data_IF_136213599808
#
_entry.id   IF_136213599808
#
_cell.length_a   1.000
_cell.length_b   1.000
_cell.length_c   1.000
_cell.angle_alpha   90.00
_cell.angle_beta   90.00
_cell.angle_gamma   90.00
#
_symmetry.space_group_name_H-M   'P 1'
#
loop_
_entity.id
_entity.type
_entity.pdbx_description
1 polymer ?
#
# COMPACT_ATOMS: atom_id res chain seq x y z
N UNK A 1 13.68 1.78 33.60
CA UNK A 1 13.55 1.92 34.99
C UNK A 1 11.43 2.73 34.93
N UNK A 2 11.04 2.10 36.27
CA UNK A 2 9.57 2.59 36.10
C UNK A 2 9.75 3.89 37.45
N UNK A 3 8.99 4.09 37.83
CA UNK A 3 8.78 5.30 38.65
C UNK A 3 8.90 4.76 40.09
N UNK A 4 8.37 4.03 40.57
CA UNK A 4 9.29 3.15 41.80
C UNK A 4 10.65 2.16 41.82
N UNK A 5 10.56 1.64 40.62
CA UNK A 5 12.39 0.95 40.99
C UNK A 5 12.74 2.83 40.91
N UNK A 6 12.46 3.84 40.52
CA UNK A 6 13.54 4.99 40.58
C UNK A 6 13.63 5.58 41.80
N UNK A 7 12.29 5.87 42.29
CA UNK A 7 12.05 6.87 44.05
C UNK A 7 13.08 5.18 44.63
N UNK A 8 13.10 4.00 44.48
CA UNK A 8 14.12 3.16 45.25
C UNK A 8 15.55 3.56 44.87
N UNK A 9 16.15 3.80 43.90
CA UNK A 9 17.20 4.02 43.57
C UNK A 9 17.64 5.60 44.10
N UNK A 10 16.75 6.06 44.17
CA UNK A 10 17.00 7.99 45.06
C UNK A 10 16.82 7.83 45.75
N UNK A 11 16.44 6.97 46.58
CA UNK A 11 16.25 6.34 48.40
C UNK A 11 17.37 5.52 48.91
N UNK A 12 18.21 5.20 47.76
CA UNK A 12 19.44 4.34 48.07
C UNK A 12 20.15 5.33 48.48
N UNK A 13 21.40 4.80 49.59
CA UNK A 13 22.79 5.38 50.01
C UNK A 13 24.07 4.74 49.96
N UNK A 14 24.88 5.94 49.76
CA UNK A 14 25.64 5.21 48.93
C UNK A 14 25.86 5.38 47.66
N UNK A 15 27.28 5.13 47.45
CA UNK A 15 27.48 5.37 45.73
C UNK A 15 26.73 3.96 45.21
N UNK A 16 26.32 4.61 43.60
CA UNK A 16 26.15 2.72 42.91
C UNK A 16 26.86 2.19 42.09
N UNK A 17 27.04 1.36 41.56
CA UNK A 17 27.99 0.69 40.11
C UNK A 17 26.71 0.66 38.93
N UNK A 18 27.12 1.05 38.15
CA UNK A 18 26.64 1.61 36.77
C UNK A 18 27.50 0.70 35.58
N UNK A 19 26.29 -0.57 35.33
CA UNK A 19 27.46 -0.89 34.16
C UNK A 19 26.60 -0.95 32.97
N UNK A 20 27.49 -0.47 31.84
CA UNK A 20 26.74 -0.47 30.58
C UNK A 20 27.98 -1.26 29.53
N UNK A 21 27.85 -2.60 29.35
CA UNK A 21 28.71 -2.90 28.80
C UNK A 21 28.11 -3.23 27.09
N UNK A 22 28.60 -2.22 26.14
CA UNK A 22 28.16 -1.87 24.83
C UNK A 22 29.38 -1.62 24.41
N UNK A 23 29.08 -1.94 22.75
CA UNK A 23 30.51 -1.53 22.01
C UNK A 23 29.30 -0.95 20.76
N UNK A 24 30.15 0.27 20.27
CA UNK A 24 30.03 0.72 18.93
C UNK A 24 31.00 0.14 17.91
N UNK A 25 30.42 -0.84 17.21
CA UNK A 25 31.32 -1.36 15.49
C UNK A 25 31.44 0.13 14.66
N UNK A 26 32.58 0.80 14.56
CA UNK A 26 33.04 1.22 13.52
C UNK A 26 32.86 0.65 11.89
N UNK A 27 33.19 -0.60 11.73
CA UNK A 27 33.34 -1.68 10.63
C UNK A 27 31.91 -2.13 10.44
N UNK A 28 30.73 -2.15 11.25
CA UNK A 28 29.35 -2.74 11.05
C UNK A 28 28.33 -2.91 9.66
N UNK A 29 27.42 -3.52 9.90
CA UNK A 29 26.47 -3.51 8.77
C UNK A 29 25.44 -2.94 8.96
N UNK A 30 24.75 -2.82 8.29
CA UNK A 30 23.01 -2.41 8.32
C UNK A 30 22.55 -3.67 7.83
N UNK A 31 21.77 -4.18 8.25
CA UNK A 31 21.43 -5.64 7.61
C UNK A 31 19.54 -5.43 7.11
N UNK A 32 19.76 -5.85 6.33
CA UNK A 32 17.94 -5.38 5.59
C UNK A 32 17.85 -7.07 4.85
N UNK A 33 16.40 -7.28 5.33
CA UNK A 33 15.71 -8.45 5.01
C UNK A 33 15.07 -8.14 3.28
N UNK A 34 15.18 -8.77 2.43
CA UNK A 34 14.50 -8.71 1.20
C UNK A 34 13.75 -10.09 0.50
N UNK A 35 12.31 -9.84 0.45
CA UNK A 35 12.06 -11.83 -0.38
C UNK A 35 11.02 -10.38 -1.42
N UNK A 36 11.89 -10.88 -2.85
CA UNK A 36 11.06 -11.20 -3.86
C UNK A 36 9.99 -12.28 -4.34
N UNK A 37 8.58 -12.06 -3.89
CA UNK A 37 7.99 -12.78 -4.92
C UNK A 37 7.51 -12.93 -6.34
N UNK A 38 7.51 -13.66 -7.64
CA UNK A 38 7.63 -12.94 -8.56
C UNK A 38 5.88 -13.67 -8.92
N UNK A 39 5.34 -12.51 -9.65
CA UNK A 39 4.36 -12.81 -10.18
C UNK A 39 3.98 -13.17 -11.73
N UNK A 40 2.85 -12.98 -12.55
CA UNK A 40 3.16 -13.34 -13.97
C UNK A 40 3.96 -11.46 -14.70
N UNK A 41 3.23 -10.47 -13.85
CA UNK A 41 4.38 -9.24 -14.04
C UNK A 41 5.11 -9.07 -13.43
N UNK A 42 5.94 -7.78 -14.02
CA UNK A 42 7.50 -7.42 -13.45
C UNK A 42 6.92 -6.28 -12.65
N UNK A 43 5.78 -5.95 -12.95
CA UNK A 43 4.65 -4.50 -11.93
C UNK A 43 5.04 -5.25 -10.68
N UNK A 44 6.11 -4.61 -9.89
CA UNK A 44 5.89 -4.86 -8.38
C UNK A 44 4.78 -4.46 -7.35
N UNK A 45 4.68 -4.79 -6.23
CA UNK A 45 3.53 -4.26 -5.21
C UNK A 45 4.58 -3.87 -4.00
N UNK A 46 5.03 -2.73 -3.51
CA UNK A 46 6.09 -2.84 -2.29
C UNK A 46 5.28 -3.31 -1.42
N UNK A 47 5.51 -4.09 -0.07
CA UNK A 47 5.20 -4.31 1.44
C UNK A 47 6.42 -3.76 2.27
N UNK A 48 6.42 -3.05 3.08
CA UNK A 48 7.58 -2.82 4.15
C UNK A 48 7.07 -2.96 5.61
N UNK A 49 8.33 -3.48 6.16
CA UNK A 49 7.88 -3.12 8.07
C UNK A 49 9.60 -3.26 8.69
N UNK A 50 9.48 -2.55 9.74
CA UNK A 50 10.48 -1.99 10.27
C UNK A 50 10.81 -2.75 11.15
N UNK A 51 12.22 -3.62 11.58
CA UNK A 51 12.99 -4.21 12.34
C UNK A 51 14.30 -4.03 13.44
N UNK A 52 13.79 -2.62 13.75
CA UNK A 52 14.86 -1.98 14.73
C UNK A 52 14.14 -1.84 16.43
N UNK A 53 13.52 -1.80 16.60
CA UNK A 53 12.49 -1.85 17.85
C UNK A 53 12.97 -3.00 18.48
N UNK A 54 13.22 -3.01 20.13
CA UNK A 54 13.84 -3.78 20.38
C UNK A 54 12.99 -4.88 21.33
N UNK A 55 12.60 -5.12 22.62
CA UNK A 55 11.48 -5.91 23.22
C UNK A 55 10.41 -4.88 23.31
N UNK A 56 9.79 -5.12 22.62
CA UNK A 56 8.11 -3.67 21.94
C UNK A 56 7.34 -4.35 20.99
N UNK A 57 6.13 -4.56 21.63
CA UNK A 57 5.08 -6.00 20.60
C UNK A 57 4.28 -5.25 19.48
N UNK A 58 3.40 -3.69 19.78
CA UNK A 58 2.45 -3.44 18.91
C UNK A 58 3.55 -2.50 18.23
N UNK A 59 4.65 -2.03 18.40
CA UNK A 59 5.77 -1.08 17.63
C UNK A 59 6.74 -1.59 17.69
N UNK A 60 6.95 -2.85 17.13
CA UNK A 60 6.83 -3.22 15.98
C UNK A 60 6.75 -4.74 15.49
N UNK A 61 7.21 -5.84 16.91
CA UNK A 61 6.96 -7.20 16.85
C UNK A 61 6.03 -7.28 15.84
N UNK A 62 4.64 -6.85 16.36
CA UNK A 62 2.95 -6.81 15.46
C UNK A 62 3.28 -6.65 13.61
N UNK A 63 4.01 -5.82 12.84
CA UNK A 63 4.43 -5.70 11.78
C UNK A 63 5.27 -6.69 11.31
N UNK A 64 6.40 -6.99 12.20
CA UNK A 64 7.43 -8.16 11.83
C UNK A 64 6.71 -9.59 11.75
N UNK A 65 5.58 -9.47 12.42
CA UNK A 65 4.84 -11.02 12.06
C UNK A 65 4.12 -11.35 11.66
N UNK A 66 2.68 -10.28 11.25
CA UNK A 66 2.11 -10.08 9.96
C UNK A 66 2.50 -10.08 8.25
N UNK A 67 3.98 -9.25 8.54
CA UNK A 67 4.39 -9.43 7.21
C UNK A 67 5.15 -10.50 7.16
N UNK A 68 5.96 -11.35 7.46
CA UNK A 68 6.36 -12.86 7.67
C UNK A 68 5.06 -13.40 7.35
N UNK A 69 3.73 -13.97 7.95
CA UNK A 69 3.02 -14.55 7.51
C UNK A 69 2.37 -13.90 6.50
N UNK A 70 2.30 -12.94 5.76
CA UNK A 70 1.80 -12.65 4.83
C UNK A 70 2.36 -12.92 3.75
N UNK A 71 3.38 -12.57 3.60
CA UNK A 71 4.70 -13.31 2.44
C UNK A 71 4.75 -15.18 2.12
N UNK A 72 4.61 -15.72 4.06
CA UNK A 72 4.01 -17.36 3.81
C UNK A 72 2.62 -17.72 3.03
N UNK A 73 1.72 -16.62 3.63
CA UNK A 73 0.42 -17.40 2.41
C UNK A 73 0.66 -16.85 1.03
N UNK A 74 1.39 -15.51 0.49
CA UNK A 74 1.48 -15.30 -1.07
C UNK A 74 2.67 -16.21 -2.04
N UNK A 75 3.50 -17.01 -1.12
CA UNK A 75 4.16 -17.54 -1.74
C UNK A 75 3.68 -19.01 -2.10
N UNK A 76 2.36 -19.31 -1.32
CA UNK A 76 1.26 -20.16 -2.34
C UNK A 76 0.79 -19.96 -3.19
N UNK A 77 0.19 -18.53 -3.91
CA UNK A 77 -0.52 -18.09 -4.54
C UNK A 77 -0.14 -17.91 -6.10
N UNK A 78 -0.77 -18.29 -6.85
CA UNK A 78 -0.67 -17.48 -8.31
C UNK A 78 -1.24 -16.41 -8.54
N UNK A 79 0.39 -15.35 -8.17
CA UNK A 79 -0.19 -13.88 -8.45
C UNK A 79 0.13 -13.47 -9.78
N UNK A 80 -0.76 -12.30 -10.17
CA UNK A 80 -0.40 -11.12 -11.36
C UNK A 80 1.13 -10.87 -10.87
N UNK A 81 0.56 -9.71 -9.69
CA UNK A 81 1.97 -8.80 -9.83
C UNK A 81 3.09 -9.58 -8.88
N UNK A 82 4.02 -8.81 -9.00
CA UNK A 82 5.39 -9.48 -8.38
C UNK A 82 5.02 -8.69 -6.79
N UNK A 83 5.56 -9.02 -5.54
CA UNK A 83 5.43 -8.86 -4.51
C UNK A 83 7.26 -8.74 -3.67
N UNK A 84 7.46 -7.45 -3.57
CA UNK A 84 8.68 -7.21 -2.67
C UNK A 84 8.41 -6.99 -1.44
N UNK A 85 8.84 -7.99 -0.54
CA UNK A 85 9.16 -7.75 0.96
C UNK A 85 9.47 -7.14 1.71
N UNK A 86 10.17 -5.88 2.08
CA UNK A 86 11.16 -5.67 3.05
C UNK A 86 11.14 -5.56 4.37
N UNK A 87 12.19 -6.12 5.34
CA UNK A 87 12.64 -5.87 6.35
C UNK A 87 13.86 -4.76 6.18
N UNK A 88 13.90 -3.73 7.33
CA UNK A 88 14.50 -3.08 7.58
C UNK A 88 14.47 -2.09 8.69
N UNK A 89 15.51 -1.20 9.15
CA UNK A 89 15.58 -0.15 10.66
C UNK A 89 14.64 0.83 9.48
N UNK A 90 13.99 1.21 10.64
CA UNK A 90 12.97 2.62 10.54
C UNK A 90 14.06 3.55 9.88
N UNK A 91 13.46 4.36 8.93
CA UNK A 91 14.03 5.54 8.04
C UNK A 91 15.22 4.85 7.25
N UNK A 92 16.76 4.86 8.29
CA UNK A 92 17.72 4.40 7.73
C UNK A 92 17.77 3.54 6.59
N UNK A 93 17.40 2.61 7.37
CA UNK A 93 17.15 1.06 6.42
C UNK A 93 16.61 1.03 5.07
N UNK A 94 15.29 1.93 5.26
CA UNK A 94 14.79 2.56 3.81
C UNK A 94 15.16 2.93 2.82
N UNK A 95 16.08 4.17 3.44
CA UNK A 95 16.53 4.94 2.48
C UNK A 95 18.20 4.21 1.72
N UNK A 96 18.87 3.32 2.97
CA UNK A 96 19.97 2.84 2.13
C UNK A 96 19.25 1.91 1.55
N UNK A 97 18.30 1.16 1.30
CA UNK A 97 17.46 -0.18 0.47
C UNK A 97 17.23 1.12 -0.72
N UNK A 98 16.61 1.88 -0.79
CA UNK A 98 16.34 2.65 -1.69
C UNK A 98 17.54 3.41 -2.53
N UNK A 99 18.44 4.01 -1.85
CA UNK A 99 20.00 4.38 -2.94
C UNK A 99 20.41 3.00 -2.91
N UNK A 100 20.50 1.81 -2.85
CA UNK A 100 20.77 0.36 -3.68
C UNK A 100 20.08 0.26 -4.65
N UNK A 101 18.96 0.30 -4.64
CA UNK A 101 17.55 -0.11 -5.60
C UNK A 101 16.85 0.71 -6.24
N UNK A 102 17.51 1.95 -6.46
CA UNK A 102 17.11 3.35 -7.08
C UNK A 102 15.94 2.73 -8.37
N UNK A 103 16.69 2.50 -9.37
CA UNK A 103 15.85 1.85 -10.33
C UNK A 103 14.46 1.26 -10.72
N UNK A 104 14.65 0.02 -9.59
CA UNK A 104 13.40 -0.79 -9.30
C UNK A 104 12.53 0.04 -8.48
N UNK A 105 13.48 0.44 -7.42
CA UNK A 105 12.18 1.61 -6.70
C UNK A 105 11.64 2.72 -7.22
N UNK A 106 11.94 3.08 -8.16
CA UNK A 106 11.37 4.11 -9.03
C UNK A 106 10.32 3.45 -9.96
N UNK A 107 10.40 2.24 -10.65
CA UNK A 107 8.94 1.53 -11.22
C UNK A 107 8.26 1.25 -10.28
N UNK A 108 8.27 1.39 -8.93
CA UNK A 108 7.22 0.59 -8.19
C UNK A 108 6.38 1.99 -8.17
N UNK A 109 4.61 1.81 -8.31
CA UNK A 109 3.68 2.79 -8.03
C UNK A 109 2.81 2.49 -6.55
N UNK A 110 3.06 1.07 -6.27
CA UNK A 110 1.98 1.03 -5.11
C UNK A 110 2.93 0.36 -3.99
N UNK A 111 2.52 0.64 -2.54
CA UNK A 111 2.80 -0.09 -1.48
C UNK A 111 2.27 -0.16 -0.42
N UNK A 112 2.32 -0.99 0.49
CA UNK A 112 2.22 -1.00 1.97
C UNK A 112 2.82 -1.02 3.10
N UNK A 113 2.96 -0.57 4.30
CA UNK A 113 3.58 0.01 5.32
C UNK A 113 2.94 -0.78 6.50
N UNK A 114 3.64 -1.86 6.75
CA UNK A 114 2.99 -2.69 8.04
C UNK A 114 3.46 -2.46 9.49
N UNK A 115 2.74 -1.88 10.47
CA UNK A 115 3.43 -1.23 11.56
C UNK A 115 2.13 -1.26 12.59
N UNK A 116 2.23 -1.39 13.88
CA UNK A 116 1.27 -1.58 15.28
C UNK A 116 0.05 -2.22 14.31
N UNK A 117 0.09 -3.35 14.11
CA UNK A 117 -1.06 -3.81 13.40
C UNK A 117 -1.79 -5.11 14.62
N UNK A 118 -1.46 -5.15 16.07
CA UNK A 118 -1.68 -6.37 16.70
C UNK A 118 -2.55 -5.41 18.00
N UNK A 119 -2.59 -4.16 18.30
CA UNK A 119 -3.42 -3.77 19.25
C UNK A 119 -4.71 -4.15 19.64
N UNK A 120 -5.41 -4.11 20.65
CA UNK A 120 -7.00 -4.23 20.66
C UNK A 120 -7.92 -3.34 20.35
N UNK A 121 -7.71 -1.76 19.90
CA UNK A 121 -8.21 -0.86 19.73
C UNK A 121 -8.95 -1.32 18.37
N UNK A 122 -8.86 -0.12 17.52
CA UNK A 122 -9.73 0.13 16.61
C UNK A 122 -8.84 0.44 15.10
N UNK A 123 -9.67 -0.62 14.13
CA UNK A 123 -8.64 -0.21 12.91
C UNK A 123 -8.49 1.62 12.72
N UNK A 124 -7.37 1.64 11.80
CA UNK A 124 -6.97 3.01 11.33
C UNK A 124 -6.46 2.86 9.94
N UNK A 125 -6.18 3.36 8.49
CA UNK A 125 -5.47 3.67 8.15
C UNK A 125 -5.04 4.93 7.70
N UNK A 126 -3.69 5.01 7.33
CA UNK A 126 -2.52 6.18 7.09
C UNK A 126 -2.60 6.28 5.25
N UNK A 127 -3.11 7.16 4.61
CA UNK A 127 -3.81 7.73 3.41
C UNK A 127 -2.33 7.39 2.49
N UNK A 128 -1.95 7.07 1.22
CA UNK A 128 -0.93 7.60 0.40
C UNK A 128 -0.57 9.62 0.10
N UNK A 129 0.09 9.42 -0.11
CA UNK A 129 0.97 10.82 -0.71
C UNK A 129 -0.63 11.68 -1.15
N UNK A 130 -0.96 10.83 -2.70
CA UNK A 130 -1.55 11.23 -3.46
C UNK A 130 -2.97 10.41 -3.10
N UNK A 131 -4.34 11.44 -2.91
CA UNK A 131 -5.57 10.91 -2.38
C UNK A 131 -6.12 10.59 -3.06
N UNK A 132 -5.54 10.43 -4.29
CA UNK A 132 -6.61 9.83 -5.91
C UNK A 132 -6.02 8.64 -6.22
N UNK A 133 -4.96 7.84 -5.38
CA UNK A 133 -4.63 6.84 -6.06
C UNK A 133 -5.76 6.02 -5.51
N UNK A 134 -5.87 4.98 -6.38
CA UNK A 134 -6.59 3.38 -6.42
C UNK A 134 -6.30 2.47 -4.90
N UNK A 135 -5.02 2.84 -4.18
CA UNK A 135 -4.89 2.11 -3.17
C UNK A 135 -5.66 2.36 -2.21
N UNK A 136 -5.39 3.63 -1.92
CA UNK A 136 -6.42 4.21 -0.49
C UNK A 136 -8.04 3.86 -0.73
N UNK A 137 -8.63 3.98 -1.81
CA UNK A 137 -9.98 3.77 -2.13
C UNK A 137 -10.27 1.76 -1.65
N UNK A 138 -9.45 0.86 -2.51
CA UNK A 138 -9.18 -0.04 -1.80
C UNK A 138 -9.09 -0.86 -0.62
N UNK A 139 -7.91 -0.11 0.25
CA UNK A 139 -8.26 0.01 1.56
C UNK A 139 -9.46 0.45 2.28
N UNK A 140 -10.33 1.07 1.80
CA UNK A 140 -11.36 1.78 2.58
C UNK A 140 -12.43 0.62 2.26
N UNK A 141 -12.23 0.52 0.95
CA UNK A 141 -13.50 -0.78 0.37
C UNK A 141 -12.98 -2.12 1.43
N UNK A 142 -12.17 -2.15 1.61
CA UNK A 142 -11.91 -3.77 2.42
C UNK A 142 -12.12 -3.44 4.07
N UNK A 143 -12.59 -1.80 4.27
CA UNK A 143 -13.43 -2.01 5.83
C UNK A 143 -14.49 -1.71 5.36
N UNK A 144 -15.10 -1.24 4.24
CA UNK A 144 -16.55 -1.45 4.09
C UNK A 144 -17.20 -2.64 3.49
N UNK A 145 -16.45 -3.17 3.02
CA UNK A 145 -16.78 -4.95 3.08
C UNK A 145 -16.71 -5.90 4.17
N UNK A 146 -15.99 -5.43 4.99
CA UNK A 146 -16.09 -5.88 6.02
C UNK A 146 -16.64 -5.84 7.58
N UNK A 147 -16.93 -4.73 6.96
CA UNK A 147 -18.08 -3.56 8.13
C UNK A 147 -17.54 -3.52 9.33
N UNK A 148 -15.98 -2.99 9.11
CA UNK A 148 -14.99 -2.42 10.24
C UNK A 148 -15.39 -1.18 10.33
N UNK A 149 -14.96 -0.52 11.45
CA UNK A 149 -15.16 1.04 11.85
C UNK A 149 -13.54 1.24 11.88
N UNK A 150 -13.49 2.36 11.09
CA UNK A 150 -12.30 2.95 10.92
C UNK A 150 -12.09 4.05 11.10
N UNK A 151 -10.93 4.60 11.42
CA UNK A 151 -10.26 5.92 11.36
C UNK A 151 -9.20 6.26 9.80
N UNK A 152 -9.41 7.39 9.26
CA UNK A 152 -8.73 7.36 7.88
C UNK A 152 -7.90 8.69 8.24
N UNK A 153 -6.45 8.59 8.11
CA UNK A 153 -5.18 9.40 8.70
C UNK A 153 -5.09 10.30 6.97
N UNK A 154 -4.83 11.66 7.36
CA UNK A 154 -4.22 11.93 5.69
C UNK A 154 -2.49 11.70 6.19
N UNK A 155 -2.16 11.73 4.80
CA UNK A 155 -0.65 11.23 4.45
C UNK A 155 -0.03 12.56 5.10
N UNK A 156 0.75 12.06 5.93
CA UNK A 156 1.59 13.31 6.90
C UNK A 156 3.50 12.72 6.73
N UNK A 157 3.97 13.78 7.03
CA UNK A 157 5.82 13.35 6.78
C UNK A 157 6.29 12.91 8.03
N UNK A 158 5.52 12.70 9.23
CA UNK A 158 5.67 12.00 9.94
C UNK A 158 5.40 10.50 10.36
N UNK A 159 5.82 9.90 11.37
CA UNK A 159 4.98 8.23 11.45
C UNK A 159 6.57 7.74 11.05
N UNK A 160 6.02 6.77 9.77
CA UNK A 160 6.92 5.60 9.44
C UNK A 160 7.68 5.42 8.15
N UNK A 161 7.86 4.70 7.17
CA UNK A 161 8.39 4.36 6.26
C UNK A 161 7.86 5.26 4.74
N UNK A 162 6.66 5.38 5.19
CA UNK A 162 6.07 5.90 3.92
C UNK A 162 6.69 7.44 3.04
N UNK A 163 7.19 7.86 4.51
CA UNK A 163 8.24 9.48 4.15
C UNK A 163 8.73 9.43 3.03
N UNK A 164 9.69 7.73 3.15
CA UNK A 164 11.21 8.00 2.31
C UNK A 164 10.53 7.33 0.93
N UNK A 165 9.50 5.97 0.93
CA UNK A 165 8.96 5.66 -0.65
C UNK A 165 8.52 6.58 -1.05
N UNK A 166 7.57 7.59 -0.68
CA UNK A 166 6.85 8.65 -1.03
C UNK A 166 7.48 10.30 -1.66
N UNK A 167 8.97 9.87 -0.95
CA UNK A 167 9.72 10.96 -1.35
C UNK A 167 9.63 11.19 -2.41
N UNK A 168 9.94 12.61 -3.21
CA UNK A 168 10.18 13.16 -4.44
C UNK A 168 10.86 12.52 -5.57
N UNK A 169 11.76 11.95 -5.22
CA UNK A 169 12.23 10.89 -6.15
C UNK A 169 11.92 9.13 -6.36
N UNK A 170 10.84 8.85 -5.67
CA UNK A 170 10.38 7.77 -5.71
C UNK A 170 8.82 7.61 -5.49
N UNK A 171 8.10 8.60 -5.44
CA UNK A 171 6.74 8.42 -5.92
C UNK A 171 6.11 6.84 -5.38
N UNK A 172 6.45 6.47 -4.45
CA UNK A 172 5.38 5.07 -4.09
C UNK A 172 3.94 5.72 -3.50
N UNK A 173 3.19 5.43 -3.74
CA UNK A 173 1.73 5.65 -3.38
C UNK A 173 1.95 4.30 -1.67
N UNK A 174 2.27 4.87 -0.81
CA UNK A 174 1.69 3.94 0.35
C UNK A 174 0.94 4.07 1.39
N UNK A 175 -0.06 2.68 2.00
CA UNK A 175 -0.76 2.91 2.19
C UNK A 175 -0.53 2.26 4.20
N UNK A 176 -0.77 2.82 5.47
CA UNK A 176 -0.50 1.90 5.74
C UNK A 176 -1.90 1.42 7.32
N UNK A 177 -1.88 0.33 7.18
CA UNK A 177 -3.33 -0.11 8.04
C UNK A 177 -2.74 -0.51 9.45
N UNK A 178 -3.36 0.53 10.56
CA UNK A 178 -2.81 -0.21 11.70
C UNK A 178 -3.99 -0.22 12.72
N UNK A 179 -3.79 -0.87 13.91
CA UNK A 179 -4.56 -1.20 15.08
C UNK A 179 -3.75 -0.25 16.54
N UNK A 180 -4.47 0.58 16.75
CA UNK A 180 -3.60 1.34 17.73
C UNK A 180 -2.15 2.18 17.30
N UNK A 181 -2.31 2.96 16.29
CA UNK A 181 -1.42 3.75 15.19
C UNK A 181 -0.72 4.07 16.58
N UNK A 182 0.86 4.55 16.00
CA UNK A 182 2.04 4.84 16.17
C UNK A 182 1.42 6.19 16.89
N UNK A 183 1.89 6.98 18.46
CA UNK A 183 1.27 8.08 18.92
C UNK A 183 -0.07 8.50 19.36
N UNK A 184 -0.88 7.17 19.33
CA UNK A 184 -2.00 7.44 19.76
C UNK A 184 -2.70 6.20 20.60
N UNK A 185 -1.53 5.64 21.19
CA UNK A 185 -1.81 4.73 22.68
C UNK A 185 -0.93 4.95 23.51
N UNK A 186 -1.45 5.10 24.88
CA UNK A 186 -0.84 5.32 26.09
C UNK A 186 0.80 4.47 26.39
N UNK A 187 0.38 3.69 25.70
CA UNK A 187 1.73 2.53 25.78
C UNK A 187 3.19 2.44 24.91
N UNK A 188 2.66 3.38 23.90
CA UNK A 188 4.11 3.51 22.98
C UNK A 188 5.30 4.11 23.43
N UNK A 189 6.28 3.34 22.76
CA UNK A 189 7.34 3.31 23.12
C UNK A 189 7.45 3.07 25.25
N UNK A 190 6.58 2.34 25.67
CA UNK A 190 6.91 2.04 26.93
C UNK A 190 7.01 0.84 27.34
N UNK A 191 7.32 0.26 27.93
CA UNK A 191 7.63 -1.42 28.34
C UNK A 191 6.07 -1.68 28.83
N UNK A 192 5.31 -0.71 28.73
CA UNK A 192 3.96 -1.69 28.67
C UNK A 192 3.23 -2.03 27.32
N UNK A 193 4.20 -1.54 25.78
CA UNK A 193 3.66 -2.21 25.10
C UNK A 193 4.38 -3.60 24.63
N UNK A 194 3.87 -4.85 24.79
CA UNK A 194 4.30 -5.72 25.25
C UNK A 194 3.03 -6.90 24.79
N UNK A 195 3.77 -8.39 24.76
CA UNK A 195 2.63 -9.43 24.70
C UNK A 195 1.53 -9.75 25.57
N UNK A 196 1.07 -9.08 26.34
CA UNK A 196 -0.46 -8.95 27.46
C UNK A 196 -1.43 -7.46 26.30
N UNK A 197 -0.61 -6.43 25.60
CA UNK A 197 -1.00 -5.28 25.06
C UNK A 197 -1.58 -6.10 23.74
N UNK A 198 -0.64 -6.85 23.36
CA UNK A 198 -0.82 -7.70 21.63
C UNK A 198 -1.41 -8.70 21.87
N UNK A 199 -2.16 -9.43 21.61
CA UNK A 199 -2.81 -10.51 21.04
C UNK A 199 -2.45 -11.20 19.40
N UNK A 200 -2.39 -12.60 19.22
CA UNK A 200 -2.35 -13.03 17.99
C UNK A 200 -4.32 -13.24 17.31
N UNK A 201 -5.36 -12.93 17.96
CA UNK A 201 -6.24 -12.88 17.31
C UNK A 201 -6.45 -11.26 16.55
N UNK A 202 -5.69 -10.56 17.25
CA UNK A 202 -5.64 -8.96 16.51
C UNK A 202 -4.69 -8.95 15.35
N UNK A 203 -3.27 -9.86 15.62
CA UNK A 203 -2.34 -9.76 14.03
C UNK A 203 -3.04 -10.49 13.20
N UNK A 204 -3.99 -11.84 13.41
CA UNK A 204 -4.62 -12.78 12.69
C UNK A 204 -6.06 -11.43 11.66
N UNK A 205 -6.54 -10.54 12.62
CA UNK A 205 -7.70 -10.15 11.84
C UNK A 205 -7.06 -9.07 10.95
N UNK A 206 -6.12 -8.80 11.39
CA UNK A 206 -4.76 -7.59 10.62
C UNK A 206 -4.66 -7.84 9.29
N UNK A 207 -3.92 -9.68 9.22
CA UNK A 207 -3.60 -10.78 8.08
C UNK A 207 -4.58 -10.70 7.49
N UNK A 208 -5.88 -11.33 7.76
CA UNK A 208 -7.00 -11.26 6.93
C UNK A 208 -7.49 -10.04 5.66
N UNK A 209 -7.28 -9.08 6.52
CA UNK A 209 -7.79 -7.39 5.77
C UNK A 209 -6.52 -7.19 4.57
N UNK A 210 -5.21 -7.88 5.21
CA UNK A 210 -3.66 -7.62 4.42
C UNK A 210 -4.28 -8.21 2.95
N UNK A 211 -4.69 -9.41 3.47
CA UNK A 211 -4.66 -10.45 2.44
C UNK A 211 -6.18 -10.50 1.18
N UNK A 212 -7.35 -9.37 2.19
CA UNK A 212 -8.30 -9.21 1.17
C UNK A 212 -7.71 -7.84 0.00
N UNK A 213 -6.92 -7.10 0.60
CA UNK A 213 -6.57 -5.55 0.11
C UNK A 213 -5.66 -6.62 -1.17
N UNK A 214 -4.72 -7.35 -1.10
CA UNK A 214 -3.57 -7.84 -2.21
C UNK A 214 -5.19 -8.64 -3.34
N UNK A 215 -6.11 -9.70 -2.34
CA UNK A 215 -6.82 -9.72 -3.35
C UNK A 215 -7.67 -8.89 -3.98
N UNK A 216 -7.56 -7.80 -3.91
CA UNK A 216 -8.37 -6.43 -4.05
C UNK A 216 -7.77 -6.41 -5.43
N UNK A 217 -6.34 -5.97 -4.68
CA UNK A 217 -5.24 -5.86 -5.96
C UNK A 217 -5.26 -6.26 -6.91
N UNK A 218 -4.62 -7.66 -6.81
CA UNK A 218 -4.21 -8.30 -7.70
C UNK A 218 -5.91 -8.49 -9.16
N UNK A 219 -6.80 -8.16 -8.62
CA UNK A 219 -8.32 -8.28 -9.42
C UNK A 219 -8.47 -6.40 -10.24
N UNK A 220 -7.47 -5.44 -9.67
CA UNK A 220 -7.09 -4.43 -10.53
C UNK A 220 -7.31 -4.66 -12.00
N UNK A 221 -7.50 -3.72 -12.72
CA UNK A 221 -7.69 -4.03 -14.25
C UNK A 221 -7.37 -2.55 -14.98
N UNK A 222 -6.03 -2.76 -15.69
CA UNK A 222 -4.93 -1.75 -16.16
C UNK A 222 -4.99 -2.06 -17.38
N UNK A 223 -5.64 -0.96 -18.31
CA UNK A 223 -5.55 -1.48 -20.45
C UNK A 223 -5.05 -0.10 -20.49
N UNK A 224 -4.25 -0.77 -21.69
CA UNK A 224 -3.20 0.41 -22.56
C UNK A 224 -3.78 0.60 -23.83
N UNK A 225 -3.82 1.55 -24.17
CA UNK A 225 -3.91 1.80 -26.01
C UNK A 225 -2.61 1.60 -26.54
N UNK A 226 -3.38 0.74 -27.42
CA UNK A 226 -2.57 0.41 -28.78
C UNK A 226 -1.93 1.03 -30.03
N UNK A 227 -3.48 2.21 -29.78
CA UNK A 227 -3.25 3.38 -30.90
C UNK A 227 -3.42 4.66 -30.03
N UNK A 228 -1.87 4.62 -29.21
CA UNK A 228 -1.84 6.08 -28.05
C UNK A 228 -1.22 7.47 -29.09
N UNK A 229 -1.28 7.60 -30.28
CA UNK A 229 -0.89 8.83 -31.25
C UNK A 229 -2.39 8.98 -31.61
N UNK A 230 -2.70 10.05 -31.30
CA UNK A 230 -4.32 10.45 -31.39
C UNK A 230 -4.93 9.58 -31.92
N UNK A 231 -6.65 9.72 -32.26
CA UNK A 231 -7.54 9.21 -32.30
C UNK A 231 -7.59 7.94 -33.11
N UNK A 232 -8.38 6.97 -32.45
CA UNK A 232 -8.48 5.35 -33.27
C UNK A 232 -9.23 6.19 -34.17
N UNK A 233 -10.12 5.39 -35.24
CA UNK A 233 -10.55 5.78 -36.86
C UNK A 233 -11.92 4.22 -36.22
N UNK A 234 -12.64 4.91 -34.97
CA UNK A 234 -13.95 4.44 -34.69
C UNK A 234 -14.87 3.66 -35.43
N UNK A 235 -15.24 4.35 -36.48
CA UNK A 235 -15.81 3.98 -37.46
C UNK A 235 -15.38 2.52 -38.24
N UNK A 236 -13.89 1.89 -38.84
CA UNK A 236 -13.71 1.08 -38.95
C UNK A 236 -13.58 -0.25 -38.14
N UNK A 237 -13.82 0.48 -37.15
CA UNK A 237 -14.31 -0.68 -36.04
C UNK A 237 -15.74 -0.81 -35.66
N UNK A 238 -16.74 -0.45 -36.58
CA UNK A 238 -18.18 -0.66 -35.93
C UNK A 238 -18.43 0.67 -34.42
N UNK A 239 -17.66 1.38 -34.25
CA UNK A 239 -18.02 2.02 -32.83
C UNK A 239 -18.13 3.13 -33.30
N UNK A 240 -18.66 3.63 -34.17
CA UNK A 240 -18.98 5.52 -34.64
C UNK A 240 -20.13 4.91 -35.18
N UNK A 241 -20.87 5.86 -34.96
CA UNK A 241 -22.44 5.94 -35.70
C UNK A 241 -22.52 6.40 -37.03
N UNK A 242 -23.05 5.93 -37.84
CA UNK A 242 -23.36 6.00 -39.44
C UNK A 242 -23.73 6.83 -39.89
N UNK A 243 -24.28 7.73 -38.61
CA UNK A 243 -25.40 9.36 -39.37
C UNK A 243 -24.79 10.36 -38.06
N UNK A 244 -24.49 11.31 -38.56
CA UNK A 244 -23.69 12.22 -37.89
C UNK A 244 -24.96 13.30 -37.82
N UNK A 245 -24.92 14.57 -36.96
CA UNK A 245 -24.93 15.42 -36.76
C UNK A 245 -26.01 15.97 -35.51
N UNK A 246 -26.86 14.76 -34.46
CA UNK A 246 -27.69 14.98 -33.97
C UNK A 246 -26.66 14.94 -32.38
N UNK A 247 -25.29 14.01 -32.69
CA UNK A 247 -25.23 14.10 -31.68
C UNK A 247 -23.72 15.12 -30.79
N UNK A 248 -24.20 15.88 -29.47
CA UNK A 248 -24.13 16.97 -28.66
C UNK A 248 -23.08 16.24 -27.43
N UNK A 249 -21.71 16.66 -27.63
CA UNK A 249 -20.96 16.36 -26.80
C UNK A 249 -21.62 16.17 -25.16
N UNK A 250 -22.07 15.65 -23.90
CA UNK A 250 -22.27 16.41 -22.79
C UNK A 250 -24.22 16.21 -22.45
N UNK A 251 -24.71 16.18 -23.44
CA UNK A 251 -26.34 15.74 -23.59
C UNK A 251 -26.74 14.81 -24.51
N UNK A 252 -27.21 13.94 -23.84
CA UNK A 252 -27.84 12.35 -23.74
C UNK A 252 -27.00 12.12 -24.89
N UNK A 253 -25.49 12.28 -24.95
CA UNK A 253 -24.66 11.30 -25.61
C UNK A 253 -24.79 9.95 -25.67
N UNK A 254 -24.22 9.02 -26.46
CA UNK A 254 -24.71 7.39 -26.76
C UNK A 254 -23.70 7.55 -25.43
N UNK A 255 -24.04 6.42 -24.66
CA UNK A 255 -23.48 6.82 -23.32
C UNK A 255 -22.25 6.02 -23.71
N UNK A 256 -22.22 4.55 -24.81
CA UNK A 256 -21.23 3.70 -25.21
C UNK A 256 -20.16 4.50 -26.10
N UNK A 257 -19.88 5.76 -26.69
CA UNK A 257 -19.26 6.42 -27.69
C UNK A 257 -18.65 7.49 -26.50
N UNK A 258 -18.96 8.11 -25.80
CA UNK A 258 -18.41 8.93 -24.60
C UNK A 258 -17.27 8.10 -23.51
N UNK A 259 -17.81 6.82 -23.59
CA UNK A 259 -16.92 6.17 -22.68
C UNK A 259 -15.89 4.98 -23.34
N UNK A 260 -16.13 5.16 -24.89
CA UNK A 260 -14.99 4.37 -25.64
C UNK A 260 -13.60 5.85 -25.20
N UNK A 261 -14.03 6.87 -25.71
CA UNK A 261 -13.37 7.90 -25.84
C UNK A 261 -12.58 7.95 -24.54
N UNK A 262 -13.28 8.03 -23.14
CA UNK A 262 -12.58 8.11 -21.96
C UNK A 262 -12.08 7.52 -22.11
N UNK A 263 -11.76 6.26 -22.28
CA UNK A 263 -10.98 5.10 -22.23
C UNK A 263 -10.05 5.09 -23.45
N UNK A 264 -10.04 5.63 -24.18
CA UNK A 264 -9.26 5.65 -25.04
C UNK A 264 -8.05 6.86 -24.30
N UNK A 265 -8.32 7.71 -24.09
CA UNK A 265 -7.71 9.00 -23.21
C UNK A 265 -6.77 8.66 -21.99
N UNK A 266 -7.61 8.07 -21.47
CA UNK A 266 -7.29 7.28 -20.04
C UNK A 266 -6.32 6.42 -19.62
N UNK A 267 -6.64 5.12 -20.86
CA UNK A 267 -5.74 3.84 -20.59
C UNK A 267 -4.42 4.36 -21.00
N UNK A 268 -3.69 4.87 -20.79
CA UNK A 268 -2.15 4.58 -21.15
C UNK A 268 -1.44 4.10 -20.38
N UNK A 269 -1.56 3.17 -19.46
CA UNK A 269 -1.42 1.78 -19.00
C UNK A 269 -0.79 1.81 -17.48
N UNK A 270 -1.18 3.09 -16.98
CA UNK A 270 -0.96 3.74 -15.79
C UNK A 270 -2.03 3.79 -14.59
N UNK A 271 -3.14 4.48 -15.24
CA UNK A 271 -4.68 4.40 -14.33
C UNK A 271 -5.04 2.89 -14.52
N UNK A 272 -5.71 2.61 -13.46
CA UNK A 272 -6.85 1.79 -13.18
C UNK A 272 -8.26 2.06 -14.06
N UNK A 273 -8.66 1.46 -14.57
CA UNK A 273 -10.20 1.15 -14.66
C UNK A 273 -11.14 2.37 -13.77
N UNK A 274 -10.81 1.73 -12.27
CA UNK A 274 -11.12 1.99 -11.15
C UNK A 274 -11.11 4.06 -11.18
N UNK A 275 -9.74 3.97 -11.23
CA UNK A 275 -9.53 5.43 -11.32
C UNK A 275 -9.86 6.39 -12.22
N UNK A 276 -10.37 5.62 -13.51
CA UNK A 276 -11.19 6.20 -14.47
C UNK A 276 -12.20 6.84 -14.55
N UNK A 277 -13.09 5.18 -14.02
CA UNK A 277 -14.43 5.58 -12.99
C UNK A 277 -15.24 6.30 -12.69
N UNK A 278 -14.05 7.08 -11.09
CA UNK A 278 -13.70 7.90 -10.58
C UNK A 278 -13.75 9.72 -11.22
N UNK A 279 -12.59 9.78 -12.01
CA UNK A 279 -12.14 11.02 -12.36
C UNK A 279 -13.18 11.28 -13.29
N UNK A 280 -14.27 10.37 -13.93
CA UNK A 280 -14.95 10.91 -15.09
C UNK A 280 -16.72 11.04 -14.73
N UNK A 281 -16.70 10.27 -13.34
CA UNK A 281 -17.76 10.12 -12.74
C UNK A 281 -18.61 9.04 -13.48
N UNK A 282 -18.35 7.95 -13.72
CA UNK A 282 -18.92 7.03 -14.82
C UNK A 282 -19.19 5.53 -14.01
N UNK A 283 -20.01 4.75 -13.65
CA UNK A 283 -20.27 3.69 -13.57
C UNK A 283 -18.76 2.91 -14.02
N UNK A 284 -18.27 1.75 -12.91
CA UNK A 284 -16.79 1.00 -12.75
C UNK A 284 -17.21 -0.18 -14.27
N UNK A 285 -18.61 -1.00 -13.99
CA UNK A 285 -19.31 -1.71 -14.24
C UNK A 285 -19.27 -1.56 -16.24
N UNK A 286 -19.95 -0.25 -16.35
CA UNK A 286 -19.95 0.07 -17.83
C UNK A 286 -18.29 0.26 -18.65
N UNK A 287 -17.46 0.93 -17.67
CA UNK A 287 -16.26 1.22 -18.28
C UNK A 287 -15.73 -0.20 -18.39
N UNK A 288 -15.91 -1.38 -17.76
CA UNK A 288 -14.84 -2.15 -17.68
C UNK A 288 -15.50 -2.98 -19.11
N UNK A 289 -16.98 -3.35 -19.19
CA UNK A 289 -17.35 -3.79 -20.87
C UNK A 289 -17.06 -3.30 -21.74
N UNK A 290 -17.26 -2.03 -21.55
CA UNK A 290 -16.78 -0.82 -22.95
C UNK A 290 -14.87 -1.31 -23.10
N UNK A 291 -14.29 -1.47 -22.67
CA UNK A 291 -12.63 -2.28 -22.30
C UNK A 291 -12.03 -3.35 -22.88
N UNK A 292 -13.37 -3.71 -22.66
CA UNK A 292 -13.40 -5.62 -23.26
C UNK A 292 -13.76 -5.74 -24.43
N UNK A 293 -14.43 -4.79 -24.81
CA UNK A 293 -15.25 -4.41 -26.35
C UNK A 293 -13.96 -4.35 -27.05
N UNK A 294 -13.36 -3.16 -26.48
CA UNK A 294 -11.85 -2.96 -27.41
C UNK A 294 -10.93 -3.46 -26.96
N UNK A 295 -10.58 -4.32 -25.87
CA UNK A 295 -9.94 -5.10 -26.40
C UNK A 295 -10.14 -6.62 -27.19
N UNK A 296 -11.03 -6.92 -27.16
CA UNK A 296 -11.58 -7.93 -28.72
C UNK A 296 -11.51 -7.29 -29.85
N UNK A 297 -11.24 -5.77 -30.16
CA UNK A 297 -10.63 -5.00 -31.18
C UNK A 297 -9.85 -5.20 -31.31
N UNK A 298 -8.55 -5.55 -30.42
CA UNK A 298 -6.99 -4.98 -30.69
C UNK A 298 -6.84 -3.45 -30.70
N UNK A 299 -7.85 -2.56 -30.07
CA UNK A 299 -7.38 -1.30 -29.56
C UNK A 299 -7.10 -0.69 -28.17
N UNK A 300 -7.85 -1.69 -27.23
CA UNK A 300 -6.77 -2.00 -26.07
C UNK A 300 -5.82 -3.16 -25.63
N UNK A 301 -5.30 -3.06 -24.82
CA UNK A 301 -4.60 -4.29 -23.94
C UNK A 301 -4.48 -4.02 -22.51
N UNK A 302 -5.16 -5.55 -21.83
CA UNK A 302 -4.94 -5.31 -20.78
C UNK A 302 -3.26 -6.05 -20.03
N UNK A 303 -3.21 -4.98 -19.05
CA UNK A 303 -1.33 -5.12 -19.10
C UNK A 303 -0.93 -5.23 -18.18
N UNK A 304 -1.65 -5.80 -17.01
CA UNK A 304 -1.98 -6.77 -15.76
C UNK A 304 -2.58 -8.08 -15.70
#
# INVERSE_FOLDING_TARGET
>A
VTKAQFETLKASKGPLEVRVDSEFLSNGSLPVGELLIPGESKKEILISTYICHPSLANDNLSGVILTAFLAKELLQKKLKFSYRFIFAPETIGAIAYCAKNETIMKSIDTGLIVSCVGGPGKFSYKQSFDKSHYINFLTEEVFRDEKIQFSTYPFDIHGSDERQYSSQGFRINTTTICKDKYYEYSYYHTSLDNLKFVNAKNIVHSLELYLKLINKLEDVSIFKSLVPNCEVMLSKHGLYPEVGGAIVPGKDSHQELDLILWLLFYCDGKMSLYQISKKISKPFKDLYKTALILEKKNILKKIN
#
